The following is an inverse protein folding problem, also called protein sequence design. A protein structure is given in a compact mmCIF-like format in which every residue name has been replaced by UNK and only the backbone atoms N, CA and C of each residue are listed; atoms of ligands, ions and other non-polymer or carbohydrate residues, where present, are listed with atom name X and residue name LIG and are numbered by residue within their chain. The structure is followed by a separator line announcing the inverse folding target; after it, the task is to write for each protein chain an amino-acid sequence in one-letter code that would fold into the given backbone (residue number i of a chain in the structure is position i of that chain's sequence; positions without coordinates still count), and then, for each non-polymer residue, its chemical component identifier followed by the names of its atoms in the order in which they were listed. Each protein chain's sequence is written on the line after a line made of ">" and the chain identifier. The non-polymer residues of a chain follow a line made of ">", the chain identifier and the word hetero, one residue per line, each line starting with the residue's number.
data_IF_787765419617
#
_entry.id   IF_787765419617
#
_cell.length_a   1.000
_cell.length_b   1.000
_cell.length_c   1.000
_cell.angle_alpha   90.00
_cell.angle_beta   90.00
_cell.angle_gamma   90.00
#
_symmetry.space_group_name_H-M   'P 1'
#
loop_
_entity.id
_entity.type
_entity.pdbx_description
1 polymer ?
#
# COMPACT_ATOMS: atom_id res chain seq x y z
N UNK A 1 -27.25 -25.59 -8.97
CA UNK A 1 -25.45 -25.44 -7.57
C UNK A 1 -24.83 -24.28 -7.86
N UNK A 2 -25.39 -23.81 -6.72
CA UNK A 2 -24.79 -22.51 -6.65
C UNK A 2 -22.83 -22.93 -5.79
N UNK A 3 -21.79 -22.16 -6.48
CA UNK A 3 -20.62 -22.86 -5.85
C UNK A 3 -20.65 -21.20 -4.67
N UNK A 4 -19.31 -21.38 -4.03
CA UNK A 4 -19.06 -20.14 -3.20
C UNK A 4 -17.61 -20.36 -3.44
N UNK A 5 -17.19 -19.43 -3.68
CA UNK A 5 -15.20 -19.44 -3.59
C UNK A 5 -15.15 -18.10 -2.78
N UNK A 6 -14.59 -18.50 -1.64
CA UNK A 6 -13.82 -17.50 -0.79
C UNK A 6 -11.96 -16.93 -1.20
N UNK A 7 -11.62 -16.07 -0.89
CA UNK A 7 -10.34 -15.79 -1.06
C UNK A 7 -9.88 -15.36 0.12
N UNK A 8 -8.61 -15.63 0.63
CA UNK A 8 -7.68 -14.97 1.78
C UNK A 8 -6.40 -14.74 0.87
N UNK A 9 -5.94 -13.52 0.58
CA UNK A 9 -5.00 -13.04 1.00
C UNK A 9 -4.25 -12.07 1.83
N UNK A 10 -3.43 -12.72 1.90
CA UNK A 10 -2.32 -11.96 2.91
C UNK A 10 -0.78 -11.37 2.53
N UNK A 11 -0.53 -10.26 2.65
CA UNK A 11 0.13 -9.05 2.48
C UNK A 11 1.07 -8.61 3.31
N UNK A 12 2.20 -9.17 2.57
CA UNK A 12 3.23 -8.36 3.84
C UNK A 12 4.58 -6.98 3.35
N UNK A 13 4.57 -6.10 3.66
CA UNK A 13 5.09 -4.90 2.85
C UNK A 13 6.03 -4.17 3.65
N UNK A 14 7.21 -4.22 2.50
CA UNK A 14 8.17 -3.84 2.95
C UNK A 14 8.04 -2.28 3.68
N UNK A 15 9.45 -2.35 4.81
CA UNK A 15 8.91 -0.62 5.67
C UNK A 15 9.86 0.18 4.90
N UNK A 16 8.99 1.58 5.03
CA UNK A 16 9.75 2.42 4.48
C UNK A 16 11.05 2.78 5.27
N UNK A 17 11.59 2.28 6.50
CA UNK A 17 12.90 2.75 7.01
C UNK A 17 13.95 1.92 5.48
N UNK A 18 13.24 0.53 5.30
CA UNK A 18 14.37 0.20 4.14
C UNK A 18 15.35 1.54 3.11
N UNK A 19 14.47 2.25 2.80
CA UNK A 19 14.48 3.98 1.91
C UNK A 19 15.60 5.24 2.57
N UNK A 20 15.61 4.61 3.98
CA UNK A 20 16.53 5.85 4.77
C UNK A 20 18.03 5.29 4.97
N UNK A 21 18.26 3.42 4.83
CA UNK A 21 19.61 3.17 5.43
C UNK A 21 20.84 3.94 4.30
N UNK A 22 21.46 4.41 4.66
CA UNK A 22 22.25 5.78 4.22
C UNK A 22 23.42 4.59 3.84
N UNK A 23 23.76 3.45 4.52
CA UNK A 23 24.82 2.55 3.69
C UNK A 23 24.54 2.05 2.22
N UNK A 24 23.52 2.18 2.08
CA UNK A 24 22.84 1.52 0.18
C UNK A 24 23.17 2.43 -0.51
N UNK A 25 24.17 2.02 -1.38
CA UNK A 25 24.39 3.06 -2.86
C UNK A 25 23.80 2.19 -3.79
N UNK A 26 23.99 2.77 -5.29
CA UNK A 26 23.65 2.41 -6.02
C UNK A 26 21.96 1.36 -6.42
N UNK A 27 22.21 0.03 -6.14
CA UNK A 27 21.42 -0.99 -6.34
C UNK A 27 19.81 -0.07 -5.48
N UNK A 28 20.81 -0.48 -4.33
CA UNK A 28 19.93 -0.82 -3.40
C UNK A 28 19.45 0.62 -3.17
N UNK A 29 20.05 1.71 -3.17
CA UNK A 29 19.65 2.84 -2.84
C UNK A 29 18.19 3.52 -3.78
N UNK A 30 18.15 2.66 -4.98
CA UNK A 30 16.87 2.84 -6.08
C UNK A 30 16.25 2.15 -6.03
N UNK A 31 16.24 0.73 -5.46
CA UNK A 31 15.63 -0.21 -4.60
C UNK A 31 14.53 0.93 -3.43
N UNK A 32 14.93 1.41 -2.70
CA UNK A 32 14.52 2.48 -1.27
C UNK A 32 13.81 3.18 -1.91
N UNK A 33 14.11 3.72 -2.76
CA UNK A 33 13.55 4.98 -3.48
C UNK A 33 12.17 4.43 -3.81
N UNK A 34 12.14 2.86 -4.70
CA UNK A 34 11.23 2.42 -5.30
C UNK A 34 10.22 2.08 -4.39
N UNK A 35 10.75 1.30 -3.06
CA UNK A 35 9.50 1.12 -2.27
C UNK A 35 9.11 2.52 -1.75
N UNK A 36 9.85 3.23 -1.06
CA UNK A 36 9.17 4.44 -0.73
C UNK A 36 8.22 5.55 -1.30
N UNK A 37 8.30 5.01 -2.96
CA UNK A 37 7.60 5.95 -3.91
C UNK A 37 6.31 4.90 -3.70
N UNK A 38 6.17 3.15 -3.82
CA UNK A 38 4.87 2.51 -3.91
C UNK A 38 4.50 2.81 -2.25
N UNK A 39 4.43 2.70 -1.47
CA UNK A 39 4.26 3.46 -0.03
C UNK A 39 3.67 4.62 -0.28
N UNK A 40 4.09 5.75 -0.89
CA UNK A 40 3.59 6.61 -1.22
C UNK A 40 2.25 6.86 -1.74
N UNK A 41 2.35 6.22 -2.40
CA UNK A 41 1.54 5.56 -3.43
C UNK A 41 0.24 5.19 -2.86
N UNK A 42 0.49 4.13 -2.40
CA UNK A 42 -0.45 3.42 -1.30
C UNK A 42 -1.34 4.15 -0.53
N UNK A 43 -0.59 5.15 0.50
CA UNK A 43 -0.98 5.88 1.23
C UNK A 43 -2.26 7.40 0.47
N UNK A 44 -1.48 7.53 -1.06
CA UNK A 44 -2.48 8.60 -1.97
C UNK A 44 -3.59 7.86 -1.54
N UNK A 45 -3.60 6.15 -2.37
CA UNK A 45 -4.62 5.88 -2.35
C UNK A 45 -5.77 5.37 -1.53
N UNK A 46 -5.36 5.35 -0.08
CA UNK A 46 -6.41 4.92 0.87
C UNK A 46 -6.57 6.62 1.72
N UNK A 47 -5.77 7.43 1.47
CA UNK A 47 -6.22 9.14 1.65
C UNK A 47 -7.35 9.11 0.69
N UNK A 48 -7.11 8.75 -1.00
CA UNK A 48 -8.46 9.21 -1.61
C UNK A 48 -9.53 8.45 -1.38
N UNK A 49 -9.53 6.62 -0.77
CA UNK A 49 -10.71 6.18 -0.46
C UNK A 49 -11.36 6.57 1.26
N UNK A 50 -10.83 7.14 1.61
CA UNK A 50 -11.21 7.40 3.14
C UNK A 50 -11.82 8.73 2.93
N UNK A 51 -11.65 9.91 1.91
CA UNK A 51 -12.24 10.98 2.31
C UNK A 51 -13.67 11.20 1.32
N UNK A 52 -14.32 11.74 2.71
CA UNK A 52 -15.99 11.51 2.42
C UNK A 52 -16.23 12.70 1.51
N UNK A 53 -15.58 13.93 1.27
CA UNK A 53 -15.80 14.69 0.43
C UNK A 53 -15.25 14.39 -1.22
N UNK A 54 -15.14 13.33 -0.95
CA UNK A 54 -14.29 13.35 -2.52
C UNK A 54 -15.03 11.83 -2.89
N UNK A 55 -15.92 11.44 -2.29
CA UNK A 55 -16.69 9.88 -2.76
C UNK A 55 -16.87 10.03 -4.00
N UNK A 56 -16.67 8.95 -5.01
CA UNK A 56 -16.87 8.65 -6.37
C UNK A 56 -15.79 9.71 -7.23
N UNK A 57 -14.26 9.75 -6.59
CA UNK A 57 -13.41 11.18 -7.36
C UNK A 57 -13.00 9.45 -7.53
N UNK A 58 -11.60 10.00 -8.69
CA UNK A 58 -10.50 9.05 -8.89
C UNK A 58 -9.33 9.03 -7.25
N UNK A 59 -9.25 7.72 -7.99
CA UNK A 59 -8.14 6.72 -6.89
C UNK A 59 -6.82 6.22 -7.55
N UNK A 60 -5.80 7.15 -7.34
CA UNK A 60 -4.09 6.84 -8.10
C UNK A 60 -3.50 5.72 -7.70
N UNK A 61 -4.45 4.38 -8.71
CA UNK A 61 -4.11 3.04 -8.12
C UNK A 61 -2.94 2.52 -9.25
N UNK A 62 -2.70 3.36 -10.16
CA UNK A 62 -1.80 2.74 -11.53
C UNK A 62 -0.35 4.05 -11.27
N UNK A 63 -0.59 4.72 -10.20
CA UNK A 63 0.96 5.37 -9.11
C UNK A 63 1.90 4.42 -9.04
N UNK A 64 1.35 2.62 -8.71
CA UNK A 64 2.60 2.05 -8.43
C UNK A 64 2.07 0.47 -8.89
N UNK A 65 2.72 -0.32 -9.20
CA UNK A 65 2.23 -1.56 -9.08
C UNK A 65 1.69 -2.63 -8.23
N UNK A 66 2.40 -1.82 -7.33
CA UNK A 66 1.64 -2.29 -5.71
C UNK A 66 -0.01 -2.30 -5.87
N UNK A 67 -0.10 -0.55 -5.75
CA UNK A 67 -1.27 -0.11 -5.73
C UNK A 67 -2.28 -0.56 -6.77
N UNK A 68 -1.78 -1.23 -8.05
CA UNK A 68 -2.52 -1.61 -9.20
C UNK A 68 -2.57 -3.04 -8.81
N UNK A 69 -2.30 -3.97 -8.23
CA UNK A 69 -2.15 -5.16 -7.66
C UNK A 69 -3.14 -5.17 -6.56
N UNK A 70 -3.26 -4.37 -5.46
CA UNK A 70 -4.24 -4.16 -4.65
C UNK A 70 -5.53 -3.26 -4.70
N UNK A 71 -5.76 -3.02 -5.89
CA UNK A 71 -6.70 -2.64 -6.23
C UNK A 71 -7.85 -2.94 -5.87
N UNK A 72 -8.48 -4.44 -6.56
CA UNK A 72 -9.66 -5.03 -5.74
C UNK A 72 -9.76 -5.45 -4.51
N UNK A 73 -8.97 -5.19 -3.79
CA UNK A 73 -8.40 -4.97 -2.31
C UNK A 73 -8.52 -4.23 -0.98
N UNK A 74 -8.76 -2.72 -2.01
CA UNK A 74 -8.81 -1.62 -1.47
C UNK A 74 -9.71 -0.84 -1.63
N UNK A 75 -10.52 -1.04 -3.36
CA UNK A 75 -11.68 -0.34 -3.63
C UNK A 75 -12.48 -1.67 -4.51
N UNK A 76 -12.48 -2.73 -4.12
CA UNK A 76 -13.09 -3.79 -4.70
C UNK A 76 -14.30 -4.47 -4.09
N UNK A 77 -14.76 -5.63 -4.17
CA UNK A 77 -15.44 -6.45 -3.17
C UNK A 77 -14.68 -7.50 -2.23
N UNK A 78 -14.27 -6.50 -1.24
CA UNK A 78 -13.21 -7.30 -0.86
C UNK A 78 -13.64 -6.96 0.73
N UNK A 79 -12.92 -7.67 1.74
CA UNK A 79 -12.82 -7.17 3.43
C UNK A 79 -11.34 -7.21 3.69
N UNK A 80 -10.95 -5.96 3.93
CA UNK A 80 -9.30 -5.18 4.26
C UNK A 80 -9.52 -4.85 5.24
N UNK A 81 -8.33 -5.69 5.81
CA UNK A 81 -7.91 -5.30 7.41
C UNK A 81 -6.76 -4.96 7.36
N UNK A 82 -5.89 -3.86 7.51
CA UNK A 82 -4.51 -3.19 7.65
C UNK A 82 -4.09 -3.43 8.88
N UNK A 83 -3.07 -3.98 9.49
CA UNK A 83 -1.83 -4.22 10.87
C UNK A 83 -1.24 -3.00 10.46
N UNK A 84 -0.82 -2.35 11.18
CA UNK A 84 0.47 -1.67 11.62
C UNK A 84 0.92 -1.24 13.02
N UNK A 85 2.26 -1.88 12.33
CA UNK A 85 2.77 -1.77 13.68
C UNK A 85 3.62 -0.61 14.42
N UNK A 86 3.62 -0.08 15.37
CA UNK A 86 4.05 1.39 15.70
C UNK A 86 5.03 1.20 17.00
N UNK A 87 6.38 2.22 17.05
CA UNK A 87 6.87 1.84 18.15
C UNK A 87 6.30 3.48 18.76
N UNK A 88 6.21 3.02 20.04
CA UNK A 88 5.75 4.19 20.93
C UNK A 88 6.52 4.60 21.62
N UNK A 89 7.65 4.75 21.38
CA UNK A 89 9.29 5.91 22.00
C UNK A 89 9.44 7.01 20.42
N UNK A 90 9.56 8.02 20.61
CA UNK A 90 9.63 9.20 19.85
C UNK A 90 11.10 9.54 20.42
N UNK A 91 12.66 8.85 20.01
CA UNK A 91 13.84 9.69 20.54
C UNK A 91 14.40 10.22 18.89
#
# INVERSE_FOLDING_TARGET
>A
MHKIVGKLSLIDLAGSERGTVTENRGLRLREGAKINQSLLALANCINALGDKNKKGSFVPYRDSKLTRMLKDSLGGNCKTVMIVTIAPSSN
#
